data_IF_673711494780
#
_entry.id   IF_673711494780
#
_cell.length_a   1.000
_cell.length_b   1.000
_cell.length_c   1.000
_cell.angle_alpha   90.00
_cell.angle_beta   90.00
_cell.angle_gamma   90.00
#
_symmetry.space_group_name_H-M   'P 1'
#
loop_
_entity.id
_entity.type
_entity.pdbx_description
1 polymer ?
#
# COMPACT_ATOMS: atom_id res chain seq x y z
N UNK A 1 -6.35 -0.05 19.73
CA UNK A 1 -7.31 0.77 19.29
C UNK A 1 -6.40 0.92 17.70
N UNK A 2 -6.98 0.39 16.39
CA UNK A 2 -6.09 0.42 15.56
C UNK A 2 -6.47 2.05 14.43
N UNK A 3 -5.30 2.01 14.14
CA UNK A 3 -5.50 3.62 13.46
C UNK A 3 -6.53 3.67 12.01
N UNK A 4 -6.61 2.41 10.97
CA UNK A 4 -7.45 2.23 9.98
C UNK A 4 -7.95 1.59 10.23
N UNK A 5 -9.27 1.12 9.61
CA UNK A 5 -10.64 0.29 9.72
C UNK A 5 -10.61 -0.37 8.36
N UNK A 6 -11.21 -1.85 8.04
CA UNK A 6 -11.38 -2.26 7.36
C UNK A 6 -12.26 -1.20 6.30
N UNK A 7 -12.04 -1.17 4.89
CA UNK A 7 -12.78 0.06 4.23
C UNK A 7 -12.27 0.97 3.37
N UNK A 8 -11.41 1.67 4.51
CA UNK A 8 -10.60 2.62 4.93
C UNK A 8 -9.43 2.52 3.31
N UNK A 9 -9.42 3.63 2.43
CA UNK A 9 -8.62 4.43 2.02
C UNK A 9 -7.44 4.75 2.37
N UNK A 10 -6.09 3.94 1.98
CA UNK A 10 -4.33 4.46 3.00
C UNK A 10 -4.07 4.19 1.39
N UNK A 11 -3.19 5.22 1.55
CA UNK A 11 -1.59 5.66 0.47
C UNK A 11 -0.50 4.91 1.16
N UNK A 12 0.42 4.14 0.40
CA UNK A 12 1.69 3.83 0.42
C UNK A 12 2.40 4.71 0.69
N UNK A 13 3.49 4.91 1.51
CA UNK A 13 4.73 5.59 1.63
C UNK A 13 5.25 5.74 1.11
N UNK A 14 5.71 6.75 0.28
CA UNK A 14 6.74 7.14 -0.72
C UNK A 14 8.11 6.74 -0.35
N UNK A 15 8.60 6.00 0.53
CA UNK A 15 9.80 5.36 0.99
C UNK A 15 9.69 4.06 0.68
N UNK A 16 8.54 3.39 0.56
CA UNK A 16 8.20 2.00 0.23
C UNK A 16 8.90 1.39 -1.34
N UNK A 17 9.51 0.66 -0.86
CA UNK A 17 9.79 0.17 -2.43
C UNK A 17 9.04 -0.72 -4.17
N UNK A 18 7.94 -1.37 -3.06
CA UNK A 18 7.24 -1.86 -4.03
C UNK A 18 5.61 -0.92 -4.79
N UNK A 19 5.27 -0.66 -3.68
CA UNK A 19 4.23 0.55 -4.10
C UNK A 19 4.34 1.92 -3.79
N UNK A 20 4.90 2.65 -3.98
CA UNK A 20 5.53 3.99 -3.63
C UNK A 20 4.39 4.85 -3.64
N UNK A 21 3.93 5.26 -2.93
CA UNK A 21 2.55 6.50 -3.22
C UNK A 21 1.46 5.67 -4.15
N UNK A 22 1.32 4.43 -3.91
CA UNK A 22 -0.05 3.63 -4.21
C UNK A 22 -0.91 3.88 -3.84
N UNK A 23 -2.58 4.16 -3.89
CA UNK A 23 -3.92 4.06 -3.06
C UNK A 23 -4.45 2.65 -2.90
N UNK A 24 -4.65 2.16 -1.58
CA UNK A 24 -5.19 0.64 -1.77
C UNK A 24 -6.38 0.93 -0.47
N UNK A 25 -7.25 0.14 -0.59
CA UNK A 25 -8.21 -0.41 0.65
C UNK A 25 -8.01 -1.09 1.69
N UNK A 26 -7.72 -1.08 2.73
CA UNK A 26 -7.61 -1.54 3.59
C UNK A 26 -8.84 -2.86 4.21
N UNK A 27 -8.66 -4.40 3.66
CA UNK A 27 -9.12 -5.24 3.62
C UNK A 27 -9.16 -6.45 4.78
N UNK A 28 -8.09 -6.16 5.81
CA UNK A 28 -8.19 -7.07 7.02
C UNK A 28 -7.13 -6.32 8.33
N UNK A 29 -7.97 -5.95 8.96
CA UNK A 29 -6.85 -5.60 10.05
C UNK A 29 -6.33 -6.90 11.13
N UNK A 30 -4.70 -7.44 11.06
CA UNK A 30 -4.56 -7.90 11.93
C UNK A 30 -4.38 -8.42 13.18
N UNK A 31 -4.01 -9.17 14.14
CA UNK A 31 -4.11 -8.77 15.06
C UNK A 31 -2.75 -8.67 15.34
N UNK A 32 -2.93 -7.90 16.83
CA UNK A 32 -1.76 -6.77 17.16
C UNK A 32 -1.25 -7.25 18.78
N UNK A 33 -0.43 -8.11 19.03
CA UNK A 33 -0.29 -8.99 20.42
C UNK A 33 0.48 -7.65 21.60
N UNK A 34 1.29 -7.18 20.66
CA UNK A 34 2.04 -6.08 21.40
C UNK A 34 1.25 -4.36 21.83
N UNK A 35 0.33 -4.29 20.71
CA UNK A 35 -0.49 -3.46 21.35
C UNK A 35 0.04 -2.18 20.73
N UNK A 36 0.92 -1.91 20.06
CA UNK A 36 1.30 -0.82 19.37
C UNK A 36 1.23 -0.58 18.04
N UNK A 37 0.78 0.69 17.65
CA UNK A 37 -0.33 1.00 16.96
C UNK A 37 0.56 1.34 14.97
N UNK A 38 2.31 1.60 15.82
CA UNK A 38 3.26 1.40 14.68
C UNK A 38 3.73 -0.03 13.97
N UNK A 39 3.33 -1.13 15.08
CA UNK A 39 3.61 -2.36 14.48
C UNK A 39 2.41 -3.20 14.47
N UNK A 40 1.29 -2.55 14.13
CA UNK A 40 -0.01 -2.64 13.49
C UNK A 40 0.29 -3.40 12.29
N UNK A 41 -0.10 -4.57 11.60
CA UNK A 41 0.03 -4.95 10.32
C UNK A 41 -1.83 -4.76 9.26
N UNK A 42 -1.91 -4.48 8.26
CA UNK A 42 -2.69 -4.42 7.73
C UNK A 42 -2.81 -5.04 6.14
N UNK A 43 -3.27 -5.77 5.66
CA UNK A 43 -4.12 -6.31 4.75
C UNK A 43 -4.36 -5.42 3.75
N UNK A 44 -3.57 -5.03 2.56
CA UNK A 44 -4.23 -3.72 1.87
C UNK A 44 -4.23 -3.93 0.28
N UNK A 45 -5.46 -3.74 -0.38
CA UNK A 45 -5.86 -4.72 -1.66
C UNK A 45 -5.82 -3.09 -2.76
N UNK A 46 -4.99 -3.27 -3.96
CA UNK A 46 -4.56 -2.33 -4.67
C UNK A 46 -5.35 -2.56 -6.18
N UNK A 47 -5.17 -1.43 -6.50
CA UNK A 47 -6.09 -2.18 -8.10
C UNK A 47 -4.87 -2.48 -9.19
N UNK A 48 -5.37 -3.23 -10.12
CA UNK A 48 -4.23 -3.36 -11.34
C UNK A 48 -3.21 -2.41 -11.61
N UNK A 49 -1.98 -2.79 -11.67
CA UNK A 49 -0.71 -1.93 -11.89
C UNK A 49 -0.24 -2.35 -13.39
N UNK A 50 -0.11 -1.16 -14.42
CA UNK A 50 0.90 -2.11 -15.65
C UNK A 50 1.66 -0.87 -15.17
N UNK A 51 2.91 -1.15 -15.62
CA UNK A 51 4.08 -0.32 -15.81
C UNK A 51 5.24 -0.43 -16.75
N UNK A 52 5.65 0.29 -17.43
CA UNK A 52 7.00 -0.12 -18.41
C UNK A 52 8.31 -0.10 -17.82
N UNK A 53 8.85 -1.19 -18.08
CA UNK A 53 10.08 -1.30 -17.35
C UNK A 53 11.15 -1.43 -18.78
N UNK A 54 12.22 -0.93 -18.62
CA UNK A 54 13.15 -0.87 -19.82
C UNK A 54 13.96 -1.99 -19.04
N UNK A 55 14.63 -3.09 -20.04
CA UNK A 55 15.60 -3.85 -19.95
C UNK A 55 17.06 -3.12 -20.52
N UNK A 56 18.14 -3.48 -19.99
CA UNK A 56 19.39 -3.01 -20.65
C UNK A 56 19.62 -2.84 -21.97
N UNK A 57 18.74 -3.23 -22.37
CA UNK A 57 19.01 -3.24 -23.78
C UNK A 57 18.09 -2.41 -24.61
N UNK A 58 17.70 -1.29 -23.74
CA UNK A 58 16.73 -0.37 -24.42
C UNK A 58 15.22 -0.77 -24.51
N UNK A 59 14.75 -2.36 -24.80
CA UNK A 59 13.82 -2.60 -24.77
C UNK A 59 13.05 -2.28 -23.20
N UNK A 60 11.47 -2.12 -23.77
CA UNK A 60 10.40 -1.64 -23.27
C UNK A 60 9.43 -2.71 -22.83
N UNK A 61 9.13 -3.38 -21.32
CA UNK A 61 8.44 -4.16 -21.48
C UNK A 61 7.71 -3.60 -20.62
N UNK A 62 6.03 -3.75 -20.86
CA UNK A 62 4.89 -3.89 -20.01
C UNK A 62 4.76 -4.91 -19.23
N UNK A 63 5.10 -4.45 -17.97
CA UNK A 63 4.58 -5.30 -16.64
C UNK A 63 3.20 -4.90 -16.10
N UNK A 64 2.56 -5.74 -16.01
CA UNK A 64 1.32 -6.21 -15.29
C UNK A 64 2.08 -6.32 -13.75
N UNK A 65 1.39 -6.29 -12.84
CA UNK A 65 1.22 -6.61 -11.27
C UNK A 65 -0.19 -7.33 -10.74
N UNK A 66 0.43 -8.59 -10.93
CA UNK A 66 -0.82 -9.36 -10.31
C UNK A 66 -0.80 -9.44 -8.32
N UNK A 67 0.24 -8.95 -8.22
CA UNK A 67 0.05 -8.73 -6.63
C UNK A 67 -1.01 -7.74 -6.44
N UNK A 68 -1.85 -7.72 -6.28
CA UNK A 68 -3.02 -7.41 -5.42
C UNK A 68 -2.92 -6.72 -4.27
N UNK A 69 -3.12 -7.41 -3.30
CA UNK A 69 -3.15 -7.69 -1.98
C UNK A 69 -1.51 -7.89 -1.17
N UNK A 70 -1.27 -7.20 -0.33
CA UNK A 70 0.09 -6.96 0.43
C UNK A 70 -0.51 -6.96 1.90
N UNK A 71 0.60 -7.02 2.81
CA UNK A 71 0.79 -6.71 4.19
C UNK A 71 1.49 -5.62 4.42
N UNK A 72 0.89 -4.39 4.99
CA UNK A 72 1.89 -3.25 5.30
C UNK A 72 1.85 -3.14 6.69
N UNK A 73 2.83 -2.67 7.15
CA UNK A 73 2.86 -2.26 8.89
C UNK A 73 2.71 -0.62 8.62
N UNK A 74 1.23 -0.58 9.46
CA UNK A 74 0.83 1.25 9.88
C UNK A 74 1.80 2.48 9.22
N UNK A 75 3.27 2.19 9.92
CA UNK A 75 4.31 3.11 9.65
C UNK A 75 4.48 3.54 8.14
N UNK A 76 3.86 2.60 7.13
CA UNK A 76 4.23 2.57 5.95
C UNK A 76 2.95 2.99 5.03
N UNK A 77 1.60 3.50 6.09
CA UNK A 77 0.57 3.78 5.46
C UNK A 77 -0.46 5.29 5.86
N UNK A 78 -0.56 6.14 4.72
CA UNK A 78 -1.42 7.07 5.48
C UNK A 78 -2.36 7.14 5.01
N UNK A 79 -3.40 8.19 5.76
CA UNK A 79 -4.59 8.14 5.54
C UNK A 79 -5.20 8.95 4.02
N UNK A 80 -5.63 8.37 2.70
CA UNK A 80 -6.04 8.88 1.66
C UNK A 80 -7.73 9.37 1.32
N UNK A 81 -8.11 9.07 2.98
CA UNK A 81 -9.36 9.95 2.60
C UNK A 81 -9.01 11.40 3.31
N UNK A 82 -7.73 11.90 3.31
CA UNK A 82 -7.43 13.31 4.17
C UNK A 82 -7.64 13.58 3.09
N UNK A 83 -8.34 15.40 3.16
CA UNK A 83 -8.30 16.53 2.15
C UNK A 83 -7.03 16.62 1.59
N UNK A 84 -6.63 16.92 0.42
CA UNK A 84 -5.40 17.65 0.22
C UNK A 84 -5.07 18.50 0.59
N UNK A 85 -3.48 18.61 1.01
CA UNK A 85 -3.36 19.97 1.34
C UNK A 85 -3.07 21.06 -0.29
N UNK A 86 -3.84 22.23 0.41
CA UNK A 86 -3.70 22.65 -1.22
C UNK A 86 -2.61 24.38 -0.87
#
# INVERSE_FOLDING_TARGET
>A
MTRFRIGDLVRVSKEDVLRPGDAGIIRKVLDNPTGDESLQEYIVEFGDRVFDQVSEDGFRLRVHSDARVHCYLSIYLEDANEPAEQ
#
